data_IF_887748486632
#
_entry.id   IF_887748486632
#
_cell.length_a   1.000
_cell.length_b   1.000
_cell.length_c   1.000
_cell.angle_alpha   90.00
_cell.angle_beta   90.00
_cell.angle_gamma   90.00
#
_symmetry.space_group_name_H-M   'P 1'
#
loop_
_entity.id
_entity.type
_entity.pdbx_description
1 polymer ?
#
# COMPACT_ATOMS: atom_id res chain seq x y z
N UNK A 1 5.34 23.54 25.47
CA UNK A 1 4.28 23.05 25.09
C UNK A 1 3.80 21.84 25.39
N UNK A 2 2.34 21.26 26.50
CA UNK A 2 2.38 20.09 26.93
C UNK A 2 1.66 19.46 25.68
N UNK A 3 1.66 18.69 24.96
CA UNK A 3 1.22 17.62 23.76
C UNK A 3 0.04 17.74 24.34
N UNK A 4 -0.98 17.49 23.53
CA UNK A 4 -2.51 17.24 24.04
C UNK A 4 -2.70 15.73 23.75
N UNK A 5 -3.61 15.48 24.95
CA UNK A 5 -3.57 13.82 24.85
C UNK A 5 -4.14 13.28 23.91
N UNK A 6 -3.83 12.16 23.78
CA UNK A 6 -3.86 11.32 22.60
C UNK A 6 -5.48 10.99 22.46
N UNK A 7 -6.73 10.78 23.71
CA UNK A 7 -8.26 10.97 23.58
C UNK A 7 -8.43 12.15 23.00
N UNK A 8 -8.19 13.19 22.85
CA UNK A 8 -8.24 14.13 22.33
C UNK A 8 -8.54 14.53 21.12
N UNK A 9 -6.71 13.89 20.54
CA UNK A 9 -7.03 14.16 19.21
C UNK A 9 -7.38 13.30 18.70
N UNK A 10 -7.84 11.95 19.15
CA UNK A 10 -8.34 10.61 18.70
C UNK A 10 -9.85 11.34 18.65
N UNK A 11 -10.62 12.11 19.38
CA UNK A 11 -11.63 12.64 19.92
C UNK A 11 -12.24 13.88 18.53
N UNK A 12 -11.22 14.23 18.23
CA UNK A 12 -11.33 15.30 17.10
C UNK A 12 -11.02 15.07 15.49
N UNK A 13 -10.35 13.78 15.63
CA UNK A 13 -10.27 13.05 13.82
C UNK A 13 -11.51 12.36 13.99
N UNK A 14 -11.94 11.87 14.76
CA UNK A 14 -13.41 10.85 14.76
C UNK A 14 -14.57 12.24 14.50
N UNK A 15 -14.56 13.18 14.93
CA UNK A 15 -15.62 14.43 14.44
C UNK A 15 -15.31 14.57 13.20
N UNK A 16 -14.18 14.87 13.03
CA UNK A 16 -13.33 15.24 11.29
C UNK A 16 -13.71 14.43 10.05
N UNK A 17 -13.60 13.19 10.99
CA UNK A 17 -14.23 12.22 9.66
C UNK A 17 -15.90 12.04 9.53
N UNK A 18 -16.30 11.81 10.68
CA UNK A 18 -18.02 11.89 10.58
C UNK A 18 -18.42 13.27 9.82
N UNK A 19 -18.04 14.28 10.24
CA UNK A 19 -18.63 15.54 9.33
C UNK A 19 -17.91 15.85 7.84
N UNK A 20 -17.03 14.84 7.39
CA UNK A 20 -17.01 15.19 5.93
C UNK A 20 -15.83 16.19 6.03
N UNK A 21 -15.08 16.28 7.28
CA UNK A 21 -14.07 17.57 7.25
C UNK A 21 -12.60 16.92 6.74
N UNK A 22 -12.40 15.61 7.58
CA UNK A 22 -11.09 15.11 7.07
C UNK A 22 -10.98 14.49 5.42
N UNK A 23 -9.85 15.21 4.78
CA UNK A 23 -9.57 14.14 3.27
C UNK A 23 -9.44 13.16 2.63
N UNK A 24 -8.49 12.56 4.17
CA UNK A 24 -7.56 11.45 4.85
C UNK A 24 -7.37 11.18 5.78
N UNK A 25 -6.99 10.06 6.46
CA UNK A 25 -6.82 9.16 7.54
C UNK A 25 -5.85 8.38 7.85
N UNK A 26 -4.75 8.60 8.57
CA UNK A 26 -3.30 7.58 8.49
C UNK A 26 -3.45 6.68 10.16
N UNK A 27 -3.06 6.02 10.20
CA UNK A 27 -2.50 5.02 11.30
C UNK A 27 -0.78 4.55 10.74
N UNK A 28 0.01 4.68 12.10
CA UNK A 28 1.06 3.62 12.05
C UNK A 28 0.78 2.29 12.72
N UNK A 29 1.40 1.82 11.95
CA UNK A 29 0.98 0.27 12.01
C UNK A 29 2.78 -1.02 12.48
N UNK A 30 2.95 -1.74 13.76
CA UNK A 30 4.31 -1.98 13.77
C UNK A 30 3.90 -3.30 13.39
N UNK A 31 4.82 -3.79 12.35
CA UNK A 31 4.85 -5.25 11.48
C UNK A 31 6.31 -6.09 11.55
N UNK A 32 6.38 -7.62 10.89
CA UNK A 32 7.48 -7.87 11.17
C UNK A 32 8.05 -6.94 10.20
N UNK A 33 7.58 -6.63 9.16
CA UNK A 33 8.48 -5.65 8.38
C UNK A 33 9.20 -4.32 8.65
N UNK A 34 9.00 -3.96 9.80
CA UNK A 34 9.13 -2.66 10.58
C UNK A 34 7.71 -1.50 10.15
N UNK A 35 7.56 -0.44 10.79
CA UNK A 35 6.48 0.74 10.65
C UNK A 35 6.52 0.66 9.45
N UNK A 36 4.80 0.56 9.57
CA UNK A 36 4.10 0.73 8.22
C UNK A 36 3.37 2.17 8.75
N UNK A 37 3.37 3.32 7.60
CA UNK A 37 2.26 4.02 7.62
C UNK A 37 1.27 4.29 6.65
N UNK A 38 0.19 3.59 6.96
CA UNK A 38 -1.14 3.34 6.55
C UNK A 38 -1.52 4.63 5.62
N UNK A 39 -2.40 5.48 4.60
CA UNK A 39 -3.15 6.07 4.20
C UNK A 39 -4.48 5.66 4.10
N UNK A 40 -5.36 6.34 4.01
CA UNK A 40 -6.69 6.03 3.66
C UNK A 40 -7.51 7.17 3.39
N UNK A 41 -8.03 6.86 2.02
CA UNK A 41 -9.10 8.36 1.73
C UNK A 41 -10.41 7.43 1.82
N UNK A 42 -11.23 8.42 1.04
CA UNK A 42 -12.96 7.89 0.88
C UNK A 42 -12.76 6.37 0.14
N UNK A 43 -11.84 5.79 -0.63
CA UNK A 43 -12.09 5.05 -1.82
C UNK A 43 -11.94 4.09 -1.24
N UNK A 44 -10.60 3.79 -0.12
CA UNK A 44 -9.64 2.97 0.49
C UNK A 44 -8.60 3.19 0.84
N UNK A 45 -7.18 2.21 0.77
CA UNK A 45 -6.05 2.96 1.18
C UNK A 45 -5.36 3.89 -0.75
N UNK A 46 -4.76 4.75 -0.14
CA UNK A 46 -4.33 5.82 -1.45
C UNK A 46 -2.60 4.83 -0.74
N UNK A 47 -1.92 5.08 0.20
CA UNK A 47 -0.55 4.91 0.10
C UNK A 47 -0.11 4.68 1.33
N UNK A 48 0.52 3.52 1.28
CA UNK A 48 1.57 2.73 2.27
C UNK A 48 2.89 3.40 1.77
N UNK A 49 3.38 3.81 3.24
CA UNK A 49 5.04 3.92 3.20
C UNK A 49 5.44 3.17 4.00
N UNK A 50 7.07 2.79 3.96
CA UNK A 50 7.99 2.27 4.63
C UNK A 50 8.54 3.00 5.52
N UNK A 51 9.43 2.62 7.28
CA UNK A 51 9.60 3.24 7.97
C UNK A 51 11.02 4.19 7.55
N UNK A 52 11.44 3.97 6.51
CA UNK A 52 12.48 4.10 6.42
C UNK A 52 12.22 6.17 5.12
N UNK A 53 10.45 6.13 4.94
CA UNK A 53 10.46 7.07 4.08
C UNK A 53 9.98 7.85 5.16
N UNK A 54 10.33 8.95 4.84
CA UNK A 54 9.75 10.77 5.46
C UNK A 54 8.68 10.60 5.75
N UNK A 55 7.72 10.48 7.08
CA UNK A 55 6.15 10.85 7.30
C UNK A 55 5.57 11.84 6.53
N UNK A 56 6.47 13.19 7.06
CA UNK A 56 5.67 14.19 6.35
C UNK A 56 6.11 14.45 4.96
N UNK A 57 6.91 13.56 3.79
CA UNK A 57 7.35 13.54 2.32
C UNK A 57 5.98 12.79 2.37
N UNK A 58 5.28 11.80 2.62
CA UNK A 58 4.55 10.70 2.73
C UNK A 58 3.12 11.46 2.55
N UNK A 59 3.27 12.24 3.62
CA UNK A 59 1.34 12.95 3.95
C UNK A 59 1.58 14.11 3.03
N UNK A 60 2.36 14.96 2.94
CA UNK A 60 2.61 15.89 1.62
C UNK A 60 1.98 15.29 0.36
N UNK A 61 2.76 14.07 0.09
CA UNK A 61 2.34 13.32 -1.30
C UNK A 61 0.81 13.30 -1.38
N UNK A 62 0.19 12.55 -0.09
CA UNK A 62 -0.98 12.36 0.37
C UNK A 62 -1.67 13.82 -0.42
N UNK A 63 -1.55 14.99 0.74
CA UNK A 63 -2.23 16.15 0.71
C UNK A 63 -1.99 17.07 -0.20
N UNK A 64 -1.08 17.06 -1.54
CA UNK A 64 -1.18 17.46 -2.80
C UNK A 64 -2.68 16.76 -3.74
N UNK A 65 -2.80 15.75 -3.54
CA UNK A 65 -3.75 14.96 -4.29
C UNK A 65 -4.80 14.60 -3.96
N UNK A 66 -5.38 15.06 -2.75
CA UNK A 66 -6.66 14.39 -1.73
C UNK A 66 -6.85 16.21 -0.89
N UNK A 67 -6.23 16.46 -0.54
CA UNK A 67 -6.77 17.97 0.51
C UNK A 67 -5.84 17.82 1.48
N UNK A 68 -5.63 18.94 2.64
CA UNK A 68 -4.06 18.95 3.50
C UNK A 68 -5.14 18.74 4.81
N UNK A 69 -6.19 18.37 4.65
CA UNK A 69 -7.36 17.62 6.17
C UNK A 69 -6.77 16.33 6.58
N UNK A 70 -5.68 16.20 6.79
CA UNK A 70 -5.30 14.49 6.97
C UNK A 70 -5.23 14.45 8.59
N UNK A 71 -5.65 13.57 8.95
CA UNK A 71 -6.09 13.42 10.63
C UNK A 71 -5.31 12.08 10.48
N UNK A 72 -4.42 11.78 11.97
CA UNK A 72 -4.04 10.47 12.84
C UNK A 72 -4.80 9.60 13.44
N UNK A 73 -5.64 8.58 13.12
CA UNK A 73 -6.64 7.93 14.10
C UNK A 73 -6.44 6.69 13.88
N UNK A 74 -6.10 5.78 14.76
CA UNK A 74 -5.88 4.50 14.75
C UNK A 74 -7.53 3.56 14.86
N UNK A 75 -8.45 4.39 15.56
CA UNK A 75 -9.52 3.74 15.67
C UNK A 75 -10.83 3.89 14.49
N UNK A 76 -10.01 5.14 13.38
CA UNK A 76 -11.41 5.25 12.10
C UNK A 76 -10.54 4.30 11.35
N UNK A 77 -8.95 3.17 11.81
CA UNK A 77 -8.51 2.67 10.81
C UNK A 77 -8.51 1.23 11.68
N UNK A 78 -9.40 0.98 12.48
CA UNK A 78 -9.04 -0.20 13.29
C UNK A 78 -9.25 -1.31 12.62
N UNK A 79 -10.21 -1.43 11.56
CA UNK A 79 -10.58 -2.28 10.29
C UNK A 79 -9.32 -2.60 9.64
N UNK A 80 -9.01 -1.90 9.10
CA UNK A 80 -7.76 -1.67 8.29
C UNK A 80 -6.65 -2.32 8.77
N UNK A 81 -6.40 -1.68 10.21
CA UNK A 81 -5.37 -2.17 11.08
C UNK A 81 -5.29 -3.59 11.16
N UNK A 82 -6.77 -4.41 11.59
CA UNK A 82 -7.26 -5.65 12.25
C UNK A 82 -7.04 -6.70 11.08
N UNK A 83 -7.23 -6.12 9.49
CA UNK A 83 -7.16 -6.80 8.28
C UNK A 83 -5.38 -7.61 8.03
N UNK A 84 -4.77 -6.07 8.08
CA UNK A 84 -3.25 -6.17 8.09
C UNK A 84 -2.72 -7.29 9.02
N UNK A 85 -3.03 -6.74 10.24
CA UNK A 85 -2.41 -7.53 11.30
C UNK A 85 -2.45 -9.03 10.96
N UNK A 86 -3.71 -9.36 10.70
CA UNK A 86 -4.45 -10.85 10.47
C UNK A 86 -3.29 -11.70 8.90
N UNK A 87 -3.41 -10.53 8.11
CA UNK A 87 -2.63 -11.09 6.66
C UNK A 87 -1.18 -10.84 7.52
N UNK A 88 -0.22 -10.31 8.54
CA UNK A 88 1.14 -10.20 8.49
C UNK A 88 0.92 -12.13 9.85
N UNK A 89 -0.06 -11.96 10.83
CA UNK A 89 -0.13 -13.16 10.95
C UNK A 89 -0.33 -14.39 10.06
N UNK A 90 -0.67 -14.40 8.94
CA UNK A 90 -0.65 -15.49 8.17
C UNK A 90 -1.91 -15.65 8.05
N UNK A 91 -2.92 -15.05 8.56
CA UNK A 91 -4.83 -15.67 8.63
C UNK A 91 -5.64 -15.18 7.93
N UNK A 92 -4.84 -13.95 6.89
CA UNK A 92 -5.92 -13.19 5.95
C UNK A 92 -5.04 -12.99 4.64
N UNK A 93 -5.64 -12.14 4.01
CA UNK A 93 -4.97 -11.38 2.52
C UNK A 93 -5.44 -9.94 2.97
N UNK A 94 -4.40 -9.17 2.32
CA UNK A 94 -4.45 -7.78 2.29
C UNK A 94 -5.11 -7.24 1.11
N UNK A 95 -4.79 -8.03 0.03
CA UNK A 95 -5.64 -7.70 -0.96
C UNK A 95 -7.34 -7.41 -1.30
N UNK A 96 -7.94 -8.35 0.18
CA UNK A 96 -9.17 -7.85 0.70
C UNK A 96 -9.75 -6.06 0.78
N UNK A 97 -8.27 -5.64 1.24
CA UNK A 97 -8.53 -4.29 1.06
C UNK A 97 -8.65 -3.48 0.25
N UNK A 98 -9.92 -2.43 0.79
CA UNK A 98 -10.09 -1.10 -0.99
C UNK A 98 -9.36 -0.30 -0.85
N UNK A 99 -8.48 0.11 -2.40
CA UNK A 99 -7.71 1.21 -2.51
C UNK A 99 -7.89 2.05 -3.49
N UNK A 100 -7.38 2.91 -4.18
CA UNK A 100 -7.24 4.13 -4.57
C UNK A 100 -6.05 4.35 -5.39
N UNK A 101 -6.22 4.38 -7.14
CA UNK A 101 -4.49 4.49 -7.00
C UNK A 101 -4.40 6.21 -8.04
N UNK A 102 -5.32 6.83 -7.63
CA UNK A 102 -5.61 8.24 -7.63
C UNK A 102 -3.76 8.99 -8.27
N UNK A 103 -2.44 8.41 -6.89
CA UNK A 103 -1.49 8.81 -7.16
C UNK A 103 -0.93 7.91 -8.09
N UNK A 104 -1.28 7.47 -9.07
CA UNK A 104 -0.93 7.08 -10.22
C UNK A 104 -1.41 7.47 -11.08
N UNK A 105 -1.50 8.47 -12.00
CA UNK A 105 -1.79 9.47 -12.79
C UNK A 105 -1.74 8.74 -14.34
N UNK A 106 -0.67 7.62 -14.68
CA UNK A 106 0.16 7.01 -16.00
C UNK A 106 -1.01 5.94 -16.10
N UNK A 107 -1.96 6.10 -17.13
CA UNK A 107 -3.06 5.10 -17.66
C UNK A 107 -2.68 3.66 -17.64
N UNK A 108 -1.80 3.62 -18.12
CA UNK A 108 -0.47 2.22 -18.04
C UNK A 108 -0.13 1.59 -16.91
N UNK A 109 0.53 2.38 -16.34
CA UNK A 109 0.93 2.65 -14.75
C UNK A 109 -0.37 1.43 -13.72
N UNK A 110 -1.58 2.68 -13.97
CA UNK A 110 -2.69 2.40 -12.98
C UNK A 110 -3.15 0.87 -13.91
N UNK A 111 -3.59 0.91 -14.96
CA UNK A 111 -3.76 -1.22 -15.40
C UNK A 111 -3.21 -2.16 -14.40
N UNK A 112 -1.24 -1.55 -15.24
CA UNK A 112 -0.94 -2.59 -14.78
C UNK A 112 -0.81 -2.87 -12.89
N UNK A 113 -1.35 -1.94 -12.07
CA UNK A 113 -1.21 -1.93 -10.92
C UNK A 113 -2.68 -2.96 -10.41
N UNK A 114 -3.71 -2.36 -11.37
CA UNK A 114 -4.89 -3.14 -11.24
C UNK A 114 -4.93 -4.46 -11.54
N UNK A 115 -4.46 -4.80 -12.65
CA UNK A 115 -4.53 -6.17 -13.06
C UNK A 115 -3.28 -6.89 -12.14
N UNK A 116 -2.11 -6.13 -11.50
CA UNK A 116 -1.60 -7.02 -10.53
C UNK A 116 -2.55 -7.71 -9.60
N UNK A 117 -2.83 -6.69 -8.67
CA UNK A 117 -4.24 -6.61 -8.07
C UNK A 117 -5.14 -8.18 -7.73
N UNK A 118 -5.91 -8.06 -9.08
CA UNK A 118 -7.02 -8.48 -9.41
C UNK A 118 -6.76 -10.04 -10.09
N UNK A 119 -5.19 -9.93 -10.71
CA UNK A 119 -4.99 -11.45 -11.27
C UNK A 119 -4.02 -12.32 -10.67
N UNK A 120 -3.32 -11.83 -9.78
CA UNK A 120 -2.16 -12.68 -8.98
C UNK A 120 -2.37 -12.85 -7.48
N UNK A 121 -2.91 -14.08 -7.16
CA UNK A 121 -3.37 -13.78 -5.39
C UNK A 121 -1.99 -14.43 -4.44
N UNK A 122 -2.65 -14.14 -3.39
CA UNK A 122 -1.78 -14.63 -2.33
C UNK A 122 -1.11 -16.34 -2.59
N UNK A 123 0.11 -16.71 -2.24
CA UNK A 123 0.76 -17.63 -2.97
C UNK A 123 1.17 -17.65 -4.54
N UNK A 124 0.79 -17.27 -5.26
CA UNK A 124 1.47 -16.85 -6.41
C UNK A 124 2.13 -15.92 -6.67
N UNK A 125 3.09 -16.00 -7.91
CA UNK A 125 3.76 -15.20 -8.70
C UNK A 125 3.90 -15.24 -10.03
N UNK A 126 4.00 -14.21 -10.75
CA UNK A 126 4.04 -13.85 -12.01
C UNK A 126 5.43 -12.76 -12.69
N UNK A 127 5.62 -12.71 -13.50
CA UNK A 127 6.96 -12.13 -14.64
C UNK A 127 6.57 -10.80 -15.03
N UNK A 128 7.40 -9.91 -14.91
CA UNK A 128 6.83 -8.35 -15.30
C UNK A 128 6.43 -9.03 -16.84
N UNK A 129 7.49 -9.34 -17.56
CA UNK A 129 6.74 -10.15 -18.99
C UNK A 129 5.19 -10.38 -18.83
N UNK A 130 4.67 -11.14 -18.20
CA UNK A 130 3.29 -11.86 -18.22
C UNK A 130 2.61 -10.77 -17.64
N UNK A 131 2.84 -9.85 -16.49
CA UNK A 131 1.56 -8.99 -16.17
C UNK A 131 2.11 -7.68 -17.16
N UNK A 132 2.96 -7.26 -17.70
CA UNK A 132 2.66 -6.00 -19.12
C UNK A 132 1.86 -6.88 -20.04
N UNK A 133 1.68 -8.17 -20.11
CA UNK A 133 0.89 -8.80 -21.24
C UNK A 133 -0.52 -8.87 -20.93
N UNK A 134 -0.43 -9.33 -19.21
CA UNK A 134 -2.09 -9.30 -19.18
C UNK A 134 -2.18 -7.69 -19.24
N UNK A 135 -1.76 -6.74 -18.92
CA UNK A 135 -2.44 -5.09 -18.46
C UNK A 135 -2.25 -5.15 -20.13
N UNK A 136 -2.68 -5.35 -21.49
CA UNK A 136 -2.84 -5.35 -22.14
C UNK A 136 -1.83 -5.06 -23.36
N UNK A 137 -0.28 -4.82 -22.93
CA UNK A 137 1.12 -4.56 -23.89
C UNK A 137 2.02 -5.69 -23.02
N UNK A 138 2.01 -6.90 -23.98
CA UNK A 138 3.57 -7.52 -23.68
C UNK A 138 4.62 -6.90 -24.05
N UNK A 139 4.90 -5.39 -24.84
CA UNK A 139 6.14 -5.30 -24.82
C UNK A 139 6.34 -4.02 -24.37
N UNK A 140 5.77 -3.49 -23.06
CA UNK A 140 5.82 -2.56 -22.18
C UNK A 140 6.53 -3.19 -20.96
N UNK A 141 7.33 -3.83 -21.24
CA UNK A 141 8.14 -4.67 -19.72
C UNK A 141 8.62 -3.73 -18.79
N UNK A 142 9.32 -2.56 -19.38
CA UNK A 142 9.60 -1.52 -18.35
C UNK A 142 8.88 -0.86 -17.91
N UNK A 143 7.66 -0.48 -18.49
CA UNK A 143 6.89 0.27 -18.00
C UNK A 143 6.14 -0.07 -17.06
N UNK A 144 5.95 -2.33 -16.95
CA UNK A 144 5.55 -2.52 -15.57
C UNK A 144 6.42 -2.64 -14.51
N UNK A 145 7.46 -2.80 -14.88
CA UNK A 145 8.53 -2.64 -13.91
C UNK A 145 8.16 -1.53 -13.11
N UNK A 146 8.31 -0.63 -13.60
CA UNK A 146 8.43 1.35 -13.40
C UNK A 146 7.10 1.31 -12.63
N UNK A 147 5.95 0.47 -12.73
CA UNK A 147 4.67 0.71 -12.26
C UNK A 147 4.98 -0.31 -10.63
N UNK A 148 5.57 -1.24 -10.86
CA UNK A 148 5.98 -2.03 -9.37
C UNK A 148 7.06 -1.44 -8.73
N UNK A 149 7.63 -0.59 -9.17
CA UNK A 149 8.99 0.01 -8.18
C UNK A 149 8.26 1.46 -7.71
N UNK A 150 7.45 1.83 -8.30
CA UNK A 150 6.79 3.26 -7.69
C UNK A 150 5.01 2.72 -7.49
N UNK A 151 5.01 1.40 -6.69
CA UNK A 151 3.59 1.22 -6.68
C UNK A 151 3.40 2.12 -4.96
N UNK A 152 2.47 3.12 -5.23
CA UNK A 152 1.90 3.43 -4.02
C UNK A 152 0.99 2.78 -2.84
N UNK A 153 0.85 1.62 -2.79
CA UNK A 153 0.05 0.80 -2.24
C UNK A 153 0.64 -0.39 -2.06
N UNK A 154 2.02 -0.76 -1.45
CA UNK A 154 2.53 -1.85 -1.64
C UNK A 154 1.85 -3.27 -0.59
N UNK A 155 2.22 -4.03 -0.73
CA UNK A 155 1.50 -5.21 0.26
C UNK A 155 -0.24 -5.29 0.08
N UNK A 156 -1.04 -4.11 -0.43
CA UNK A 156 -2.43 -4.37 -0.87
C UNK A 156 -2.46 -4.78 -2.74
N UNK A 157 -1.66 -3.47 -3.02
CA UNK A 157 -1.34 -4.02 -4.83
C UNK A 157 -0.01 -4.78 -4.26
N UNK A 158 -0.31 -5.83 -4.54
CA UNK A 158 1.06 -7.30 -4.19
C UNK A 158 2.18 -6.77 -5.04
N UNK A 159 2.69 -5.65 -5.28
CA UNK A 159 3.91 -5.35 -6.74
C UNK A 159 5.49 -6.90 -5.89
N UNK A 160 5.08 -7.26 -4.13
CA UNK A 160 6.32 -8.44 -4.48
C UNK A 160 6.10 -9.41 -4.63
N UNK A 161 4.75 -10.30 -5.59
CA UNK A 161 4.97 -10.90 -6.01
C UNK A 161 5.25 -10.98 -7.25
N UNK A 162 5.62 -10.08 -7.96
CA UNK A 162 6.43 -9.63 -9.62
C UNK A 162 7.74 -10.06 -9.55
N UNK A 163 8.06 -10.93 -10.31
CA UNK A 163 9.63 -11.70 -10.22
C UNK A 163 10.60 -11.32 -11.60
N UNK A 164 11.52 -11.14 -11.63
CA UNK A 164 12.46 -11.29 -13.23
C UNK A 164 12.51 -12.54 -13.83
N UNK A 165 12.28 -12.30 -15.11
CA UNK A 165 12.32 -13.95 -15.84
C UNK A 165 13.78 -14.82 -15.71
N UNK A 166 14.54 -13.62 -15.20
CA UNK A 166 16.33 -14.63 -15.45
C UNK A 166 16.21 -15.34 -14.10
N UNK A 167 14.97 -14.97 -13.29
CA UNK A 167 15.16 -16.27 -11.99
C UNK A 167 15.64 -14.52 -11.03
N UNK A 168 15.62 -15.34 -9.14
CA UNK A 168 15.94 -14.47 -8.28
C UNK A 168 15.21 -13.93 -7.73
N UNK A 169 15.18 -12.55 -6.46
CA UNK A 169 13.99 -11.96 -6.45
C UNK A 169 13.76 -10.77 -6.88
N UNK A 170 14.56 -10.07 -7.51
CA UNK A 170 14.65 -8.79 -7.96
C UNK A 170 14.71 -7.73 -6.81
N UNK A 171 14.40 -6.28 -7.40
CA UNK A 171 14.75 -5.39 -6.64
C UNK A 171 12.86 -5.05 -6.08
N UNK A 172 12.72 -4.42 -5.29
CA UNK A 172 11.42 -3.58 -4.35
C UNK A 172 11.43 -2.67 -3.85
N UNK A 173 10.44 -1.92 -3.68
CA UNK A 173 10.30 -1.06 -3.00
C UNK A 173 10.72 -0.53 -1.44
N UNK A 174 10.39 -1.66 -1.03
CA UNK A 174 10.73 -1.46 0.52
C UNK A 174 11.59 -2.77 0.55
N UNK A 175 12.60 -2.79 -0.39
CA UNK A 175 14.08 -3.41 -0.39
C UNK A 175 13.63 -5.38 -0.52
N UNK A 176 14.82 -5.63 -0.63
CA UNK A 176 14.93 -7.29 -1.13
C UNK A 176 14.61 -7.93 -0.14
N UNK A 177 14.94 -7.90 1.44
CA UNK A 177 14.78 -8.62 2.26
C UNK A 177 13.14 -8.76 2.45
N UNK A 178 12.36 -7.24 2.08
CA UNK A 178 11.22 -7.14 2.92
C UNK A 178 10.53 -8.27 1.74
N UNK A 179 10.53 -8.07 0.76
CA UNK A 179 9.99 -8.79 -0.82
C UNK A 179 10.49 -10.42 -0.09
N UNK A 180 11.60 -10.33 0.13
CA UNK A 180 11.53 -12.30 0.73
C UNK A 180 10.76 -12.46 1.75
N UNK A 181 10.38 -12.02 2.87
CA UNK A 181 9.77 -12.06 3.78
C UNK A 181 8.15 -12.28 3.59
N UNK A 182 7.77 -11.15 2.89
CA UNK A 182 6.24 -11.68 2.13
C UNK A 182 6.38 -12.72 1.36
N UNK A 183 6.93 -13.14 0.54
CA UNK A 183 6.71 -14.29 -0.55
C UNK A 183 7.07 -15.74 0.60
N UNK A 184 7.37 -15.33 1.45
CA UNK A 184 7.65 -16.82 2.32
C UNK A 184 6.57 -16.73 3.35
N UNK A 185 5.99 -15.34 3.60
CA UNK A 185 4.81 -15.39 4.70
C UNK A 185 3.87 -15.80 3.83
N UNK A 186 3.51 -16.08 1.99
CA UNK A 186 2.50 -16.48 1.57
C UNK A 186 2.86 -17.47 0.86
N UNK A 187 3.68 -18.22 1.02
CA UNK A 187 4.09 -19.67 1.00
C UNK A 187 4.49 -19.85 -0.46
N UNK A 188 4.85 -18.67 -1.22
CA UNK A 188 5.65 -18.41 -2.61
C UNK A 188 6.73 -18.80 -3.03
N UNK A 189 7.68 -18.83 -1.88
CA UNK A 189 9.31 -19.06 -1.88
C UNK A 189 9.35 -20.68 -0.94
#
# INVERSE_FOLDING_TARGET
>A
MTPLPESLLEAVAAAAVREGLADAVFTRLATPLGRLLVVQGERGIVRVGFEEEAEDHVLAEVAAAFGPRIVGSDRELAATRDTLDAYFAGEGDAQSLPFDLTLVPAPFRHAVLETLHDSVPSGSVVTYGKLAARAGNARAIRAAATACARNPIPIVVPCHRVLPSSGGIGNYGGGPARKRALLELEGAL
#
